data_IF_453072426575
#
_entry.id   IF_453072426575
#
_cell.length_a   1.000
_cell.length_b   1.000
_cell.length_c   1.000
_cell.angle_alpha   90.00
_cell.angle_beta   90.00
_cell.angle_gamma   90.00
#
_symmetry.space_group_name_H-M   'P 1'
#
loop_
_entity.id
_entity.type
_entity.pdbx_description
1 polymer ?
#
# COMPACT_ATOMS: atom_id res chain seq x y z
N UNK A 1 24.97 -37.08 -31.43
CA UNK A 1 23.45 -36.54 -32.19
C UNK A 1 21.62 -37.04 -31.04
N UNK A 2 21.25 -35.58 -30.59
CA UNK A 2 20.24 -35.94 -29.57
C UNK A 2 19.10 -35.97 -30.28
N UNK A 3 18.60 -37.25 -31.11
CA UNK A 3 17.04 -37.03 -31.36
C UNK A 3 16.02 -37.51 -30.55
N UNK A 4 15.77 -36.10 -30.21
CA UNK A 4 14.50 -35.81 -30.04
C UNK A 4 13.10 -36.29 -30.40
N UNK A 5 12.77 -37.41 -30.10
CA UNK A 5 11.59 -37.41 -30.38
C UNK A 5 10.50 -37.12 -30.05
N UNK A 6 10.28 -35.49 -30.80
CA UNK A 6 8.92 -34.89 -30.23
C UNK A 6 7.74 -35.60 -30.23
N UNK A 7 7.21 -36.41 -29.27
CA UNK A 7 5.90 -36.98 -29.36
C UNK A 7 4.94 -36.09 -29.64
N UNK A 8 3.38 -36.27 -30.87
CA UNK A 8 2.98 -35.31 -31.11
C UNK A 8 2.03 -34.39 -29.54
N UNK A 9 1.98 -35.75 -28.32
CA UNK A 9 1.76 -35.12 -26.71
C UNK A 9 2.57 -33.68 -26.40
N UNK A 10 4.14 -34.11 -26.53
CA UNK A 10 4.98 -33.20 -26.27
C UNK A 10 4.58 -31.73 -26.66
N UNK A 11 4.28 -31.39 -28.36
CA UNK A 11 4.26 -30.79 -29.20
C UNK A 11 2.87 -29.91 -28.46
N UNK A 12 2.36 -30.53 -28.05
CA UNK A 12 0.58 -30.09 -27.91
C UNK A 12 0.70 -29.40 -26.72
N UNK A 13 1.90 -30.11 -25.39
CA UNK A 13 2.39 -29.48 -24.02
C UNK A 13 2.74 -28.32 -24.23
N UNK A 14 3.32 -28.08 -25.56
CA UNK A 14 4.74 -26.94 -25.28
C UNK A 14 3.53 -25.94 -26.06
N UNK A 15 2.69 -26.22 -27.11
CA UNK A 15 2.11 -24.96 -27.40
C UNK A 15 0.79 -24.33 -26.86
N UNK A 16 0.38 -25.81 -25.94
CA UNK A 16 -0.61 -25.42 -24.54
C UNK A 16 0.44 -24.41 -23.42
N UNK A 17 1.28 -24.61 -22.86
CA UNK A 17 1.72 -23.42 -21.95
C UNK A 17 2.39 -22.79 -22.49
N UNK A 18 2.70 -22.23 -23.69
CA UNK A 18 3.09 -21.05 -24.08
C UNK A 18 1.88 -20.15 -24.49
N UNK A 19 0.54 -20.68 -24.88
CA UNK A 19 -0.59 -19.97 -24.83
C UNK A 19 -0.98 -19.80 -23.51
N UNK A 20 -0.72 -20.52 -22.38
CA UNK A 20 -1.22 -20.16 -21.03
C UNK A 20 -0.42 -19.07 -20.71
N UNK A 21 1.00 -18.75 -20.89
CA UNK A 21 1.97 -17.58 -20.33
C UNK A 21 1.49 -16.81 -20.93
N UNK A 22 1.15 -16.67 -22.80
CA UNK A 22 0.61 -15.48 -23.54
C UNK A 22 -0.59 -15.12 -23.03
N UNK A 23 -1.72 -15.80 -22.53
CA UNK A 23 -2.56 -15.14 -21.89
C UNK A 23 -2.48 -14.66 -20.41
N UNK A 24 -1.81 -15.43 -19.57
CA UNK A 24 -1.52 -14.91 -18.05
C UNK A 24 -0.21 -13.43 -18.20
N UNK A 25 -0.28 -13.02 -19.21
CA UNK A 25 0.31 -11.97 -19.77
C UNK A 25 -0.34 -11.26 -20.30
N UNK A 26 -1.39 -11.15 -20.73
CA UNK A 26 -2.62 -10.39 -21.07
C UNK A 26 -3.48 -9.89 -19.65
N UNK A 27 -3.60 -11.28 -19.23
CA UNK A 27 -4.54 -10.90 -17.96
C UNK A 27 -3.81 -10.12 -17.17
N UNK A 28 -2.74 -9.82 -16.83
CA UNK A 28 -2.34 -9.43 -15.62
C UNK A 28 -2.27 -8.33 -15.10
N UNK A 29 -3.28 -7.45 -15.27
CA UNK A 29 -4.01 -6.41 -14.15
C UNK A 29 -5.77 -6.77 -14.07
N UNK A 30 -5.92 -8.14 -14.72
CA UNK A 30 -6.89 -8.98 -14.03
C UNK A 30 -6.43 -9.50 -12.65
N UNK A 31 -5.15 -10.16 -12.86
CA UNK A 31 -4.47 -10.94 -12.01
C UNK A 31 -4.12 -10.32 -10.93
N UNK A 32 -3.97 -9.03 -10.83
CA UNK A 32 -3.35 -8.11 -9.67
C UNK A 32 -4.88 -7.75 -9.29
N UNK A 33 -5.55 -7.04 -9.63
CA UNK A 33 -6.85 -7.01 -9.15
C UNK A 33 -7.48 -8.27 -8.40
N UNK A 34 -7.50 -9.29 -9.11
CA UNK A 34 -7.79 -10.37 -7.75
C UNK A 34 -6.66 -10.65 -7.00
N UNK A 35 -5.84 -10.42 -6.77
CA UNK A 35 -5.11 -10.86 -5.66
C UNK A 35 -4.88 -9.90 -4.50
N UNK A 36 -5.11 -8.46 -5.30
CA UNK A 36 -5.83 -7.37 -4.13
C UNK A 36 -7.08 -7.72 -3.28
N UNK A 37 -8.13 -8.63 -4.24
CA UNK A 37 -9.30 -8.33 -3.95
C UNK A 37 -9.39 -10.07 -2.69
N UNK A 38 -8.38 -10.82 -2.74
CA UNK A 38 -8.11 -12.09 -2.36
C UNK A 38 -7.24 -11.19 -0.80
N UNK A 39 -6.32 -10.60 -0.99
CA UNK A 39 -5.89 -9.86 -0.11
C UNK A 39 -6.92 -9.36 1.28
N UNK A 40 -7.78 -8.27 0.39
CA UNK A 40 -8.70 -7.85 1.56
C UNK A 40 -9.66 -8.60 1.78
N UNK A 41 -9.79 -9.62 1.14
CA UNK A 41 -11.03 -10.88 1.91
C UNK A 41 -10.39 -11.66 2.61
N UNK A 42 -9.01 -11.95 2.62
CA UNK A 42 -8.64 -12.69 3.66
C UNK A 42 -8.65 -11.44 4.66
N UNK A 43 -8.01 -10.15 4.88
CA UNK A 43 -7.50 -9.39 6.16
C UNK A 43 -9.33 -9.48 6.57
N UNK A 44 -9.91 -9.20 5.95
CA UNK A 44 -11.55 -8.68 6.52
C UNK A 44 -12.51 -10.37 7.26
N UNK A 45 -12.22 -11.32 6.58
CA UNK A 45 -13.01 -12.43 6.63
C UNK A 45 -12.72 -13.06 8.29
N UNK A 46 -12.03 -12.38 9.00
CA UNK A 46 -11.85 -12.46 10.43
C UNK A 46 -13.15 -11.86 10.82
N UNK A 47 -13.30 -10.38 10.87
CA UNK A 47 -14.37 -9.16 11.62
C UNK A 47 -15.64 -10.24 11.00
N UNK A 48 -16.28 -10.47 9.91
CA UNK A 48 -16.74 -10.94 9.34
C UNK A 48 -17.54 -12.02 9.91
N UNK A 49 -16.57 -13.18 10.11
CA UNK A 49 -16.39 -14.56 10.88
C UNK A 49 -17.07 -14.25 12.09
N UNK A 50 -16.48 -13.36 12.62
CA UNK A 50 -16.54 -13.03 14.07
C UNK A 50 -18.56 -12.44 14.21
N UNK A 51 -19.10 -11.47 12.80
CA UNK A 51 -20.08 -10.95 12.72
C UNK A 51 -21.12 -12.16 12.89
N UNK A 52 -20.83 -13.34 12.02
CA UNK A 52 -21.81 -13.95 11.83
C UNK A 52 -21.78 -15.12 13.41
N UNK A 53 -20.85 -15.11 14.43
CA UNK A 53 -21.18 -15.85 14.91
C UNK A 53 -22.17 -15.15 16.09
N UNK A 54 -22.22 -13.33 16.22
CA UNK A 54 -23.16 -12.61 16.34
C UNK A 54 -24.65 -12.63 15.93
N UNK A 55 -24.82 -13.61 15.23
CA UNK A 55 -25.82 -13.78 14.17
C UNK A 55 -26.43 -13.47 13.48
N UNK A 56 -25.77 -12.16 12.88
CA UNK A 56 -25.77 -11.52 11.35
C UNK A 56 -25.57 -12.11 10.23
N UNK A 57 -26.56 -12.44 9.43
CA UNK A 57 -26.56 -13.17 8.23
C UNK A 57 -25.45 -12.54 7.74
N UNK A 58 -24.31 -13.51 6.66
CA UNK A 58 -22.77 -13.04 6.32
C UNK A 58 -22.89 -11.84 5.33
N UNK A 59 -24.21 -12.11 4.48
CA UNK A 59 -23.90 -10.83 3.08
C UNK A 59 -24.04 -9.25 3.87
N UNK A 60 -25.12 -9.58 4.62
CA UNK A 60 -25.06 -8.26 5.98
C UNK A 60 -23.98 -7.92 6.59
N UNK A 61 -23.33 -8.82 7.14
CA UNK A 61 -21.35 -8.43 7.76
C UNK A 61 -21.07 -8.14 7.16
N UNK A 62 -20.37 -8.89 5.08
CA UNK A 62 -20.00 -7.77 4.42
C UNK A 62 -20.29 -6.36 4.15
N UNK A 63 -21.34 -6.56 4.05
CA UNK A 63 -21.94 -4.56 3.67
C UNK A 63 -21.67 -3.84 4.65
N UNK A 64 -21.81 -4.03 6.31
CA UNK A 64 -21.78 -3.70 7.07
C UNK A 64 -20.04 -2.89 7.59
N UNK A 65 -19.38 -4.16 7.70
CA UNK A 65 -18.19 -4.31 7.14
C UNK A 65 -17.25 -3.24 6.17
N UNK A 66 -18.20 -3.82 5.14
CA UNK A 66 -17.40 -2.43 4.07
C UNK A 66 -17.99 -1.32 4.37
N UNK A 67 -18.84 -0.64 4.46
CA UNK A 67 -19.38 0.48 5.18
C UNK A 67 -18.99 0.85 6.49
N UNK A 68 -18.55 0.41 7.33
CA UNK A 68 -18.24 0.65 8.49
C UNK A 68 -16.12 1.10 8.32
N UNK A 69 -15.52 0.26 6.89
CA UNK A 69 -14.50 0.73 6.38
C UNK A 69 -14.55 1.63 5.72
N UNK A 70 -15.39 2.06 4.64
CA UNK A 70 -15.26 3.45 4.16
C UNK A 70 -15.33 4.65 4.95
N UNK A 71 -16.57 4.35 5.94
CA UNK A 71 -16.94 5.57 6.90
C UNK A 71 -15.85 5.52 8.06
N UNK A 72 -15.34 4.55 8.31
CA UNK A 72 -13.94 5.00 8.99
C UNK A 72 -12.73 5.38 8.31
N UNK A 73 -12.66 5.01 7.09
CA UNK A 73 -11.28 5.58 6.35
C UNK A 73 -11.53 7.02 6.03
N UNK A 74 -13.01 7.21 5.30
CA UNK A 74 -13.50 8.53 5.35
C UNK A 74 -13.51 9.45 6.52
N UNK A 75 -13.70 8.94 7.63
CA UNK A 75 -13.67 10.13 8.82
C UNK A 75 -12.25 10.53 9.32
N UNK A 76 -11.69 9.39 9.32
CA UNK A 76 -10.08 9.84 9.32
C UNK A 76 -9.96 10.64 8.89
N UNK A 77 -9.92 10.59 7.37
CA UNK A 77 -9.72 11.57 6.26
C UNK A 77 -10.19 12.89 6.45
N UNK A 78 -11.42 12.95 6.47
CA UNK A 78 -11.60 14.12 6.90
C UNK A 78 -11.21 14.98 8.20
N UNK A 79 -11.11 14.33 9.34
CA UNK A 79 -10.83 15.33 10.77
C UNK A 79 -8.95 14.80 10.76
N UNK A 80 -8.15 14.29 10.20
CA UNK A 80 -6.92 14.26 10.73
C UNK A 80 -6.33 14.89 9.37
N UNK A 81 -6.93 14.58 7.84
CA UNK A 81 -6.26 15.21 6.87
C UNK A 81 -6.00 16.84 6.74
N UNK A 82 -7.05 17.32 7.43
CA UNK A 82 -7.00 19.08 6.98
C UNK A 82 -5.37 19.32 8.03
N UNK A 83 -5.71 18.78 9.34
CA UNK A 83 -4.28 18.96 10.10
C UNK A 83 -3.34 18.70 9.40
N UNK A 84 -3.29 17.45 8.92
CA UNK A 84 -1.94 16.79 8.06
C UNK A 84 -1.31 17.61 7.34
N UNK A 85 -2.46 17.93 6.27
CA UNK A 85 -1.76 19.33 4.86
C UNK A 85 -1.29 20.48 5.58
N UNK A 86 -1.67 21.14 6.21
CA UNK A 86 -1.52 22.14 7.38
C UNK A 86 0.13 21.96 7.55
N UNK A 87 0.28 21.12 8.51
CA UNK A 87 1.36 20.77 9.33
C UNK A 87 2.74 20.19 8.09
N UNK A 88 2.20 19.96 7.33
CA UNK A 88 3.22 19.72 6.08
C UNK A 88 3.36 20.80 5.37
N UNK A 89 2.34 21.29 5.25
CA UNK A 89 2.81 22.45 4.43
C UNK A 89 3.49 23.83 5.03
N UNK A 90 3.03 23.64 6.34
CA UNK A 90 4.41 24.30 7.23
C UNK A 90 5.74 24.09 7.46
N UNK A 91 6.18 22.70 7.47
CA UNK A 91 6.73 22.63 7.18
C UNK A 91 8.04 22.88 5.98
N UNK A 92 7.60 22.64 5.13
CA UNK A 92 8.03 23.06 3.92
C UNK A 92 8.30 24.94 3.99
N UNK A 93 7.45 25.70 4.35
CA UNK A 93 7.22 26.86 4.33
C UNK A 93 8.99 27.40 5.43
N UNK A 94 8.99 26.53 6.47
CA UNK A 94 9.98 26.64 7.61
C UNK A 94 11.28 25.83 7.46
N UNK A 95 11.34 25.01 6.27
CA UNK A 95 12.42 23.97 6.01
C UNK A 95 13.55 24.77 5.65
N UNK A 96 13.57 26.07 4.80
CA UNK A 96 14.65 26.88 4.31
C UNK A 96 15.37 27.62 5.59
N UNK A 97 14.25 27.92 6.85
CA UNK A 97 15.02 28.93 7.63
C UNK A 97 15.66 27.93 8.85
N UNK A 98 15.20 26.37 8.49
CA UNK A 98 16.06 25.41 9.27
C UNK A 98 17.24 25.01 8.82
N UNK A 99 17.37 24.97 7.28
CA UNK A 99 18.70 25.02 6.58
C UNK A 99 19.61 25.84 6.76
N UNK A 100 18.84 27.32 6.88
CA UNK A 100 19.74 28.69 6.96
C UNK A 100 21.03 28.33 8.49
N UNK A 101 19.73 28.22 9.59
CA UNK A 101 20.49 27.67 11.07
C UNK A 101 21.37 26.38 11.20
N UNK A 102 20.93 25.80 10.14
CA UNK A 102 22.16 24.57 10.00
C UNK A 102 23.31 24.54 9.83
N UNK A 103 23.03 25.68 9.11
CA UNK A 103 24.33 26.00 7.96
C UNK A 103 25.03 26.81 8.85
N UNK A 104 24.44 27.39 9.58
CA UNK A 104 25.36 28.78 10.66
C UNK A 104 25.56 28.26 11.72
N UNK A 105 25.55 27.17 12.25
CA UNK A 105 25.56 25.93 13.29
C UNK A 105 27.05 25.10 12.86
N UNK A 106 27.01 24.94 11.77
CA UNK A 106 28.09 24.08 10.62
C UNK A 106 29.11 24.82 10.74
N UNK A 107 29.10 26.06 10.10
CA UNK A 107 29.72 27.15 9.95
C UNK A 107 30.09 27.63 11.20
N UNK A 108 29.72 27.68 11.86
CA UNK A 108 30.22 28.12 13.06
C UNK A 108 31.31 27.34 13.75
N UNK A 109 30.94 25.69 14.27
CA UNK A 109 32.02 24.59 14.06
C UNK A 109 32.82 23.95 13.08
N UNK A 110 33.20 24.23 12.18
CA UNK A 110 33.99 24.01 11.03
C UNK A 110 34.98 25.67 11.20
N UNK A 111 34.60 26.55 11.92
CA UNK A 111 35.68 27.38 12.09
C UNK A 111 36.52 26.89 13.64
N UNK A 112 35.48 26.65 14.36
CA UNK A 112 36.36 26.01 15.35
C UNK A 112 36.92 24.82 15.53
N UNK A 113 37.17 24.07 14.27
CA UNK A 113 37.82 22.82 14.17
C UNK A 113 39.16 23.04 13.16
N UNK A 114 38.90 24.33 12.77
CA UNK A 114 39.94 25.52 11.88
C UNK A 114 39.70 24.25 10.40
N UNK A 115 38.87 23.85 10.09
CA UNK A 115 38.21 23.81 9.00
C UNK A 115 37.92 24.48 8.05
N UNK A 116 38.52 24.79 6.91
CA UNK A 116 38.18 26.50 6.28
C UNK A 116 37.12 26.34 5.45
N UNK A 117 36.79 25.22 5.10
CA UNK A 117 35.15 25.01 4.33
C UNK A 117 35.04 23.79 4.25
N UNK A 118 33.54 23.81 4.65
CA UNK A 118 33.28 22.16 4.66
C UNK A 118 32.34 22.61 3.55
N UNK A 119 32.23 21.83 2.56
CA UNK A 119 31.68 21.46 1.39
C UNK A 119 30.28 21.82 1.22
N UNK A 120 30.03 21.13 2.99
CA UNK A 120 28.28 20.74 3.57
C UNK A 120 27.47 22.44 3.00
N UNK A 121 28.43 23.40 3.51
CA UNK A 121 27.34 24.66 3.05
C UNK A 121 26.90 24.77 1.63
N UNK A 122 27.61 24.79 0.79
CA UNK A 122 27.13 24.39 -0.79
C UNK A 122 26.29 23.31 -1.15
N UNK A 123 26.26 21.98 -0.43
CA UNK A 123 25.04 21.13 -0.39
C UNK A 123 23.31 21.29 -0.27
N UNK A 124 23.52 22.31 1.26
CA UNK A 124 22.58 22.73 1.53
C UNK A 124 22.04 24.33 1.42
N UNK A 125 22.19 24.63 0.04
CA UNK A 125 22.28 25.87 -0.28
C UNK A 125 20.70 26.34 0.05
N UNK A 126 20.02 26.74 0.55
CA UNK A 126 18.22 27.35 1.05
C UNK A 126 17.99 27.91 -0.58
N UNK A 127 18.51 28.16 -1.34
CA UNK A 127 18.25 28.62 -2.49
C UNK A 127 17.79 27.22 -3.63
N UNK A 128 18.81 26.46 -3.89
CA UNK A 128 18.23 24.96 -4.10
C UNK A 128 17.16 24.25 -3.78
N UNK A 129 17.43 24.06 -2.60
CA UNK A 129 15.78 23.88 -1.70
C UNK A 129 14.99 24.24 -2.00
N UNK A 130 14.76 25.61 -2.04
CA UNK A 130 13.74 26.41 -2.62
C UNK A 130 13.15 25.85 -3.98
N UNK A 131 13.93 26.37 -4.83
CA UNK A 131 13.87 26.04 -6.91
C UNK A 131 13.25 24.43 -6.40
N UNK A 132 14.33 23.49 -5.62
CA UNK A 132 13.29 22.31 -6.05
C UNK A 132 12.16 22.01 -5.45
N UNK A 133 11.46 22.64 -4.72
CA UNK A 133 10.10 22.61 -3.83
C UNK A 133 9.51 23.17 -4.74
N UNK A 134 9.74 24.18 -5.47
CA UNK A 134 9.12 25.19 -6.53
C UNK A 134 8.76 24.06 -7.43
N UNK A 135 9.92 24.19 -8.18
CA UNK A 135 9.57 23.41 -9.54
C UNK A 135 8.81 21.78 -9.45
N UNK A 136 9.15 20.96 -7.75
CA UNK A 136 8.05 20.07 -7.52
C UNK A 136 7.16 19.94 -7.76
N UNK A 137 6.46 21.43 -6.99
CA UNK A 137 5.14 21.81 -7.03
C UNK A 137 4.64 22.16 -8.27
N UNK A 138 5.46 22.50 -9.51
CA UNK A 138 5.28 22.80 -10.95
C UNK A 138 5.31 22.34 -11.61
N UNK A 139 5.89 21.02 -11.34
CA UNK A 139 5.63 19.84 -12.06
C UNK A 139 4.65 18.59 -11.70
N UNK A 140 4.34 18.68 -10.83
CA UNK A 140 2.62 18.17 -9.80
C UNK A 140 1.19 19.06 -10.95
N UNK A 141 1.38 20.37 -10.98
CA UNK A 141 0.22 21.03 -11.64
C UNK A 141 0.36 20.95 -13.27
N UNK A 142 2.02 20.84 -13.75
CA UNK A 142 1.98 20.42 -15.25
C UNK A 142 1.67 19.37 -15.80
N UNK A 143 1.82 18.14 -15.10
CA UNK A 143 1.56 16.63 -15.09
C UNK A 143 0.16 16.22 -15.43
N UNK A 144 -0.75 17.16 -15.05
CA UNK A 144 -2.40 16.96 -14.63
C UNK A 144 -3.02 15.56 -15.47
N UNK A 145 -2.50 15.81 -16.78
CA UNK A 145 -3.58 15.21 -17.64
C UNK A 145 -3.15 13.27 -17.83
N UNK A 146 -2.08 13.17 -17.55
CA UNK A 146 -1.24 11.55 -17.07
C UNK A 146 -1.18 11.25 -15.69
N UNK A 147 -1.67 12.51 -14.47
CA UNK A 147 -1.60 12.06 -13.50
C UNK A 147 -3.10 11.53 -13.26
N UNK A 148 -4.31 12.39 -14.04
CA UNK A 148 -5.85 12.35 -13.93
C UNK A 148 -6.09 11.16 -14.01
N UNK A 149 -5.63 10.43 -15.35
CA UNK A 149 -5.33 9.15 -16.16
C UNK A 149 -5.45 7.67 -14.98
N UNK A 150 -4.06 7.81 -14.61
CA UNK A 150 -3.37 7.01 -13.38
C UNK A 150 -3.78 6.94 -11.86
N UNK A 151 -4.29 7.78 -11.73
CA UNK A 151 -5.34 8.12 -10.43
C UNK A 151 -6.66 7.41 -11.03
N UNK A 152 -7.70 7.55 -12.32
CA UNK A 152 -8.68 7.33 -12.69
C UNK A 152 -8.70 5.88 -12.55
N UNK A 153 -7.46 5.20 -12.89
CA UNK A 153 -7.25 4.18 -13.20
C UNK A 153 -7.10 3.08 -11.97
N UNK A 154 -6.31 3.90 -11.03
CA UNK A 154 -6.17 2.72 -9.92
C UNK A 154 -6.80 2.96 -8.73
N UNK A 155 -8.13 3.84 -8.75
CA UNK A 155 -9.30 4.28 -8.12
C UNK A 155 -10.55 3.31 -8.61
N UNK A 156 -10.45 2.91 -10.04
CA UNK A 156 -11.43 1.73 -10.59
C UNK A 156 -10.46 0.20 -10.25
N UNK A 157 -9.34 0.09 -10.23
CA UNK A 157 -8.88 -0.72 -9.57
C UNK A 157 -8.67 -0.85 -7.91
N UNK A 158 -9.15 -0.23 -7.45
CA UNK A 158 -9.19 -0.42 -6.13
C UNK A 158 -10.90 -0.51 -5.40
N UNK A 159 -11.98 0.17 -6.26
CA UNK A 159 -13.48 -0.10 -6.20
C UNK A 159 -13.56 -1.47 -6.79
N UNK A 160 -12.92 -2.25 -8.38
CA UNK A 160 -13.25 -3.50 -8.27
C UNK A 160 -12.28 -4.47 -7.29
N UNK A 161 -11.55 -4.15 -6.86
CA UNK A 161 -10.79 -5.23 -5.83
C UNK A 161 -11.74 -5.44 -4.87
N UNK A 162 -12.17 -4.11 -4.30
CA UNK A 162 -13.25 -4.19 -3.10
C UNK A 162 -14.42 -5.17 -3.47
N UNK A 163 -15.29 -4.49 -4.38
CA UNK A 163 -16.54 -5.49 -5.37
C UNK A 163 -15.59 -6.95 -5.21
N UNK A 164 -15.12 -7.51 -5.72
CA UNK A 164 -14.47 -8.83 -6.12
C UNK A 164 -13.91 -9.09 -4.40
N UNK A 165 -13.53 -8.39 -3.65
CA UNK A 165 -13.29 -9.49 -2.17
C UNK A 165 -14.66 -9.26 -1.51
N UNK A 166 -15.49 -8.31 -1.69
CA UNK A 166 -17.25 -8.52 -0.85
C UNK A 166 -17.54 -9.64 -1.34
N UNK A 167 -17.60 -9.84 -3.06
CA UNK A 167 -18.42 -11.15 -3.59
C UNK A 167 -17.75 -12.65 -3.13
N UNK A 168 -16.30 -12.14 -2.99
CA UNK A 168 -15.72 -13.08 -2.26
C UNK A 168 -15.84 -13.93 -1.04
N UNK A 169 -16.08 -13.14 -0.23
CA UNK A 169 -16.47 -13.27 1.24
C UNK A 169 -17.89 -13.27 1.27
N UNK A 170 -19.11 -12.90 0.50
CA UNK A 170 -20.38 -13.19 0.67
C UNK A 170 -20.15 -14.99 0.37
N UNK A 171 -19.38 -15.68 -0.64
CA UNK A 171 -20.18 -16.85 -1.82
C UNK A 171 -18.70 -17.62 -1.40
N UNK A 172 -17.72 -17.63 -0.44
CA UNK A 172 -16.09 -18.29 -0.48
C UNK A 172 -16.15 -19.84 -0.64
N UNK A 173 -17.11 -20.24 -0.65
CA UNK A 173 -17.23 -21.76 -0.62
C UNK A 173 -17.22 -21.87 -2.18
N UNK A 174 -18.68 -21.64 -3.07
CA UNK A 174 -18.36 -22.32 -4.10
C UNK A 174 -17.40 -21.60 -5.36
N UNK A 175 -17.06 -21.05 -4.65
CA UNK A 175 -15.63 -20.03 -5.20
C UNK A 175 -14.68 -20.57 -4.87
N UNK A 176 -14.35 -21.35 -4.17
CA UNK A 176 -13.39 -21.91 -3.94
C UNK A 176 -13.36 -23.44 -4.45
N UNK A 177 -14.34 -23.77 -4.28
CA UNK A 177 -14.97 -25.39 -4.86
C UNK A 177 -14.51 -25.30 -6.60
N UNK A 178 -15.18 -24.03 -7.57
CA UNK A 178 -15.47 -23.90 -8.81
C UNK A 178 -14.28 -23.72 -9.31
N UNK A 179 -13.33 -22.69 -8.31
CA UNK A 179 -11.74 -22.65 -8.80
C UNK A 179 -10.77 -23.73 -8.80
N UNK A 180 -11.11 -25.11 -7.94
CA UNK A 180 -10.34 -25.96 -7.59
C UNK A 180 -10.98 -26.87 -8.30
N UNK A 181 -11.97 -27.12 -9.32
CA UNK A 181 -12.35 -28.10 -9.63
C UNK A 181 -11.92 -27.72 -11.50
N UNK A 182 -11.14 -26.88 -11.47
CA UNK A 182 -10.16 -26.63 -12.87
C UNK A 182 -8.91 -27.31 -12.54
N UNK A 183 -8.56 -28.00 -11.68
CA UNK A 183 -7.26 -28.85 -11.55
C UNK A 183 -7.68 -30.41 -11.46
N UNK A 184 -6.47 -31.42 -12.24
CA UNK A 184 -7.10 -32.62 -12.06
C UNK A 184 -7.01 -33.28 -10.83
N UNK A 185 -8.02 -34.22 -10.55
CA UNK A 185 -7.69 -34.75 -9.11
C UNK A 185 -5.94 -35.87 -8.83
N UNK A 186 -5.65 -35.78 -7.83
CA UNK A 186 -5.79 -35.21 -6.52
C UNK A 186 -5.30 -34.05 -6.06
N UNK A 187 -5.05 -33.09 -7.42
CA UNK A 187 -4.38 -31.84 -6.47
C UNK A 187 -5.87 -30.76 -6.21
N UNK A 188 -6.57 -31.54 -6.94
CA UNK A 188 -7.77 -30.49 -6.29
C UNK A 188 -8.50 -30.32 -4.60
N UNK A 189 -8.49 -31.82 -3.96
CA UNK A 189 -8.51 -31.48 -2.60
C UNK A 189 -7.68 -31.14 -1.87
N UNK A 190 -6.07 -30.71 -2.48
CA UNK A 190 -5.06 -30.56 -1.68
C UNK A 190 -4.45 -29.13 -1.87
N UNK A 191 -5.45 -28.91 -3.16
CA UNK A 191 -5.61 -27.06 -3.08
C UNK A 191 -6.55 -26.55 -2.78
N UNK A 192 -7.29 -27.17 -2.61
CA UNK A 192 -9.04 -26.70 -1.23
C UNK A 192 -8.59 -26.43 -0.26
N UNK A 193 -7.69 -27.54 0.49
CA UNK A 193 -7.21 -27.48 1.78
C UNK A 193 -6.18 -26.60 2.31
N UNK A 194 -5.48 -25.94 1.33
CA UNK A 194 -4.29 -25.26 1.59
C UNK A 194 -5.22 -23.40 1.18
N UNK A 195 -6.23 -23.43 1.12
CA UNK A 195 -6.95 -22.05 0.72
C UNK A 195 -7.06 -21.32 2.15
N UNK A 196 -7.60 -21.91 3.02
CA UNK A 196 -7.91 -21.89 4.36
C UNK A 196 -6.46 -21.12 5.11
N UNK A 197 -5.60 -21.84 5.19
CA UNK A 197 -4.50 -21.44 5.84
C UNK A 197 -3.37 -20.52 5.49
N UNK A 198 -3.61 -20.37 3.82
CA UNK A 198 -2.77 -19.44 3.27
C UNK A 198 -3.81 -18.17 3.57
N UNK A 199 -4.89 -18.15 3.22
CA UNK A 199 -5.96 -16.94 3.17
C UNK A 199 -5.25 -16.12 5.14
N UNK A 200 -5.64 -17.08 5.88
CA UNK A 200 -5.46 -16.70 7.37
C UNK A 200 -4.31 -16.31 7.45
N UNK A 201 -2.99 -16.33 6.92
CA UNK A 201 -1.85 -15.97 7.00
C UNK A 201 -1.68 -14.63 6.22
N UNK A 202 -2.37 -14.48 4.97
CA UNK A 202 -2.36 -13.41 4.28
C UNK A 202 -2.72 -12.11 4.75
N UNK A 203 -3.92 -12.34 5.70
CA UNK A 203 -5.18 -11.92 6.57
C UNK A 203 -4.03 -11.14 8.08
N UNK A 204 -3.66 -12.29 8.37
CA UNK A 204 -2.92 -11.85 9.62
C UNK A 204 -2.06 -11.15 9.15
N UNK A 205 -1.07 -11.18 8.20
CA UNK A 205 0.37 -10.49 8.43
C UNK A 205 -0.27 -9.07 7.40
N UNK A 206 -1.22 -8.54 7.02
CA UNK A 206 -2.33 -7.31 6.45
C UNK A 206 -2.55 -6.50 7.80
N UNK A 207 -3.33 -7.10 8.54
CA UNK A 207 -3.21 -6.99 9.77
C UNK A 207 -2.63 -6.17 10.74
N UNK A 208 -1.47 -7.41 11.10
CA UNK A 208 -0.63 -7.13 11.79
C UNK A 208 0.24 -6.10 11.24
N UNK A 209 0.47 -5.80 10.23
CA UNK A 209 0.88 -4.21 9.39
C UNK A 209 0.44 -3.41 10.15
N UNK A 210 -0.89 -3.24 10.39
CA UNK A 210 -2.20 -1.62 10.00
C UNK A 210 -1.93 -2.00 11.52
N UNK A 211 -1.41 -2.60 12.36
CA UNK A 211 -1.35 -2.47 13.87
C UNK A 211 -0.11 -1.91 13.93
N UNK A 212 0.57 -2.50 13.41
CA UNK A 212 2.38 -2.18 13.84
C UNK A 212 2.31 -0.80 13.13
N UNK A 213 1.67 -0.33 12.01
CA UNK A 213 1.75 0.98 11.48
C UNK A 213 1.22 2.47 12.32
N UNK A 214 -0.13 1.45 12.66
CA UNK A 214 -0.54 2.73 14.07
C UNK A 214 -0.13 2.78 15.02
N UNK A 215 0.38 1.90 15.51
CA UNK A 215 1.43 2.02 16.85
C UNK A 215 3.03 2.79 16.56
N UNK A 216 3.52 2.41 15.45
CA UNK A 216 4.26 3.50 14.76
C UNK A 216 3.97 4.98 14.74
N UNK A 217 2.93 5.55 13.91
CA UNK A 217 2.41 6.72 14.12
C UNK A 217 2.22 7.29 14.92
N UNK A 218 1.56 6.86 16.02
CA UNK A 218 1.41 6.82 17.67
C UNK A 218 2.31 7.03 18.05
N UNK A 219 3.28 7.12 17.95
CA UNK A 219 4.29 6.48 18.61
C UNK A 219 5.63 7.77 17.98
N UNK A 220 5.35 7.89 17.23
CA UNK A 220 6.50 9.25 16.82
C UNK A 220 5.35 10.69 16.94
N UNK A 221 4.16 10.38 17.00
CA UNK A 221 3.38 11.67 16.81
C UNK A 221 3.50 11.73 18.64
N UNK A 222 3.70 10.77 19.39
CA UNK A 222 3.52 11.17 20.86
C UNK A 222 5.20 11.87 21.41
N UNK A 223 5.98 11.26 20.91
CA UNK A 223 7.35 11.58 20.85
C UNK A 223 8.01 12.77 20.25
N UNK A 224 7.61 13.09 19.12
CA UNK A 224 7.72 14.49 18.70
C UNK A 224 6.76 15.69 19.63
N UNK A 225 5.70 15.53 20.35
CA UNK A 225 4.97 16.52 21.04
C UNK A 225 5.67 16.52 22.48
N UNK A 226 6.47 15.60 22.73
CA UNK A 226 7.72 15.08 23.69
C UNK A 226 8.83 16.05 24.11
N UNK A 227 8.94 15.85 22.59
CA UNK A 227 10.57 16.52 22.37
C UNK A 227 10.22 18.08 21.58
N UNK A 228 8.85 18.69 21.48
CA UNK A 228 8.62 20.04 22.00
C UNK A 228 8.22 20.79 20.22
N UNK A 229 8.72 19.05 19.56
CA UNK A 229 7.89 19.75 18.21
C UNK A 229 6.88 19.17 17.42
N UNK A 230 5.51 19.80 18.05
CA UNK A 230 3.81 19.66 18.51
C UNK A 230 3.78 19.99 17.41
N UNK A 231 4.07 21.03 16.63
CA UNK A 231 3.57 21.68 15.51
C UNK A 231 3.51 20.65 13.71
N UNK A 232 4.47 19.58 14.15
CA UNK A 232 4.46 18.39 12.87
C UNK A 232 3.98 17.08 13.57
N UNK A 233 4.08 17.22 14.52
CA UNK A 233 4.05 15.75 15.10
C UNK A 233 2.93 14.65 14.48
N UNK A 234 1.77 15.62 14.01
CA UNK A 234 0.22 14.58 14.00
C UNK A 234 1.02 14.65 12.40
N UNK A 235 1.33 15.04 11.04
CA UNK A 235 1.47 15.01 10.13
C UNK A 235 2.76 13.84 9.85
N UNK A 236 4.11 14.08 10.59
CA UNK A 236 5.06 13.04 10.47
C UNK A 236 4.90 11.88 11.39
N UNK A 237 3.90 11.41 12.29
CA UNK A 237 2.91 10.59 12.95
C UNK A 237 2.23 9.81 11.63
N UNK A 238 1.67 10.44 11.12
CA UNK A 238 0.30 9.89 9.83
C UNK A 238 1.25 9.43 8.82
N UNK A 239 2.60 10.11 8.53
CA UNK A 239 3.48 10.07 7.33
C UNK A 239 4.09 8.72 7.39
N UNK A 240 4.68 8.35 8.63
CA UNK A 240 5.14 7.32 8.99
C UNK A 240 4.42 6.45 9.18
N UNK A 241 3.05 6.00 9.67
CA UNK A 241 2.05 5.36 9.89
C UNK A 241 2.10 4.36 8.32
N UNK A 242 1.35 5.98 7.51
CA UNK A 242 1.46 5.37 6.17
C UNK A 242 2.36 4.77 5.31
N UNK A 243 3.63 5.06 5.31
CA UNK A 243 4.70 4.91 4.93
C UNK A 243 5.12 3.32 5.85
N UNK A 244 4.91 3.12 6.48
CA UNK A 244 5.20 1.74 7.31
C UNK A 244 3.99 0.68 6.58
N UNK A 245 3.30 1.27 6.49
CA UNK A 245 1.78 0.05 5.56
C UNK A 245 2.55 -0.17 4.39
N UNK A 246 3.79 0.01 3.41
CA UNK A 246 3.93 -0.27 2.35
C UNK A 246 5.56 -1.32 2.91
N UNK A 247 5.26 -2.42 2.36
CA UNK A 247 6.23 -3.29 2.75
C UNK A 247 7.57 -3.17 1.91
N UNK A 248 8.82 -2.65 2.39
CA UNK A 248 10.18 -2.95 2.02
C UNK A 248 10.45 -3.93 1.61
N UNK A 249 10.27 -4.61 0.71
CA UNK A 249 10.98 -6.07 0.01
C UNK A 249 12.22 -5.87 -0.32
#
# INVERSE_FOLDING_TARGET
MLRLKISLANLLLIVATGLTIVLLWQLRALLVVLMIAVVLASTLAPIIDSAEKLRIPRWLAVILVYLGLIAGLTGIGLVIGPTVAQQIQRLFRKLPAYLEVLTSLLDALAIRLGMTELALSKMFDAGTVTSWVISSSQKLLVQSYGLTRSLFAGVFTVILATLLSGYMLAGSEQLIKGGVSLFPKPWDEKLAAQVKPVSQRMGGYIQGRVVVSGILGMAITVGLKFLGLSEFALGLGVIAGVTNLIPFF
#
